data_IF_349231502060
#
_entry.id   IF_349231502060
#
_cell.length_a   1.000
_cell.length_b   1.000
_cell.length_c   1.000
_cell.angle_alpha   90.00
_cell.angle_beta   90.00
_cell.angle_gamma   90.00
#
_symmetry.space_group_name_H-M   'P 1'
#
loop_
_entity.id
_entity.type
_entity.pdbx_description
1 polymer ?
#
# COMPACT_ATOMS: atom_id res chain seq x y z
N UNK A 1 19.72 12.44 -9.12
CA UNK A 1 19.10 11.59 -9.68
C UNK A 1 17.58 10.88 -8.50
N UNK A 2 16.54 10.76 -9.40
CA UNK A 2 15.00 10.48 -8.48
C UNK A 2 15.18 8.78 -7.53
N UNK A 3 15.49 9.12 -6.36
CA UNK A 3 15.11 8.01 -5.87
C UNK A 3 13.63 7.41 -6.01
N UNK A 4 13.88 6.11 -5.98
CA UNK A 4 12.75 5.50 -6.44
C UNK A 4 11.56 5.15 -5.61
N UNK A 5 10.19 5.26 -6.24
CA UNK A 5 8.94 5.33 -5.13
C UNK A 5 8.10 3.93 -5.35
N UNK A 6 7.84 3.68 -4.15
CA UNK A 6 7.24 2.31 -4.02
C UNK A 6 5.47 2.90 -3.16
N UNK A 7 4.72 1.76 -4.14
CA UNK A 7 3.18 2.23 -3.73
C UNK A 7 2.83 0.82 -2.38
N UNK A 8 2.25 1.30 -1.46
CA UNK A 8 1.95 0.27 -0.52
C UNK A 8 0.46 0.37 -0.05
N UNK A 9 -0.20 -0.67 0.40
CA UNK A 9 -1.42 -0.62 0.54
C UNK A 9 -1.42 -1.03 2.40
N UNK A 10 -2.30 -0.12 2.97
CA UNK A 10 -2.36 0.15 4.47
C UNK A 10 -3.66 -0.87 4.34
N UNK A 11 -3.99 -1.50 5.78
CA UNK A 11 -5.30 -2.17 6.10
C UNK A 11 -5.65 -2.31 7.94
N UNK A 12 -6.62 -1.80 8.44
CA UNK A 12 -6.61 -2.42 9.77
C UNK A 12 -8.12 -2.18 9.71
N UNK A 13 -8.70 -3.22 10.75
CA UNK A 13 -10.03 -3.56 11.07
C UNK A 13 -10.07 -3.93 12.49
N UNK A 14 -8.91 -3.37 13.73
CA UNK A 14 -9.11 -3.54 14.88
C UNK A 14 -8.62 -2.68 15.49
N UNK A 15 -9.29 -1.64 16.43
CA UNK A 15 -8.74 -0.79 17.75
C UNK A 15 -9.58 0.46 16.83
N UNK A 16 -8.77 1.28 17.59
CA UNK A 16 -8.48 2.66 16.50
C UNK A 16 -8.29 2.48 15.23
N UNK A 17 -8.53 2.47 14.17
CA UNK A 17 -7.99 2.08 12.82
C UNK A 17 -7.01 3.07 12.35
N UNK A 18 -7.50 3.88 11.71
CA UNK A 18 -7.38 5.56 11.39
C UNK A 18 -5.64 5.52 12.13
N UNK A 19 -5.43 5.56 13.64
CA UNK A 19 -4.75 5.95 14.71
C UNK A 19 -3.72 4.85 14.19
N UNK A 20 -4.07 3.65 13.98
CA UNK A 20 -3.14 2.43 13.36
C UNK A 20 -2.09 3.05 12.32
N UNK A 21 -3.18 3.49 11.21
CA UNK A 21 -2.57 3.45 9.82
C UNK A 21 -1.47 4.46 10.02
N UNK A 22 -1.92 5.79 10.52
CA UNK A 22 -1.05 6.95 10.66
C UNK A 22 -0.13 6.28 11.52
N UNK A 23 0.51 5.76 12.32
CA UNK A 23 1.01 5.31 13.23
C UNK A 23 2.14 4.20 12.62
N UNK A 24 1.74 3.69 11.60
CA UNK A 24 2.60 2.95 11.00
C UNK A 24 3.26 3.40 9.82
N UNK A 25 2.76 4.54 9.18
CA UNK A 25 3.21 5.47 8.25
C UNK A 25 4.34 6.44 9.12
N UNK A 26 3.97 6.60 10.66
CA UNK A 26 5.26 7.31 11.13
C UNK A 26 5.98 6.98 11.19
N UNK A 27 6.16 5.15 11.51
CA UNK A 27 7.24 4.26 11.72
C UNK A 27 7.91 4.23 10.59
N UNK A 28 7.46 3.79 9.29
CA UNK A 28 8.26 4.12 7.99
C UNK A 28 9.26 5.29 8.13
N UNK A 29 8.35 6.69 7.87
CA UNK A 29 9.03 8.17 8.20
C UNK A 29 10.50 7.89 9.28
N UNK A 30 10.18 7.25 10.18
CA UNK A 30 11.73 7.35 11.36
C UNK A 30 12.33 5.95 10.97
N UNK A 31 12.20 5.12 10.22
CA UNK A 31 12.89 4.21 9.52
C UNK A 31 13.72 5.10 8.30
N UNK A 32 13.52 6.65 7.55
CA UNK A 32 14.07 6.98 6.86
C UNK A 32 13.02 6.70 5.42
N UNK A 33 11.86 6.46 5.46
CA UNK A 33 11.41 6.61 4.76
C UNK A 33 10.54 7.57 4.61
N UNK A 34 10.60 8.38 3.11
CA UNK A 34 9.45 9.81 2.98
C UNK A 34 8.57 9.60 2.25
N UNK A 35 7.34 9.78 2.97
CA UNK A 35 6.25 9.55 2.66
C UNK A 35 5.69 10.54 1.78
N UNK A 36 4.96 10.30 0.66
CA UNK A 36 5.48 11.46 -0.58
C UNK A 36 3.63 12.04 -0.28
N UNK A 37 2.58 11.26 -0.52
CA UNK A 37 1.51 10.87 -0.73
C UNK A 37 0.61 9.58 0.43
N UNK A 38 -0.64 10.28 0.63
CA UNK A 38 -1.50 9.23 1.50
C UNK A 38 -2.53 9.61 0.60
N UNK A 39 -3.30 8.23 0.44
CA UNK A 39 -4.88 8.33 -0.29
C UNK A 39 -5.85 8.29 0.68
N UNK A 40 -7.10 8.79 0.37
CA UNK A 40 -8.15 8.75 1.63
C UNK A 40 -8.49 7.43 2.23
N UNK A 41 -8.68 7.06 3.32
CA UNK A 41 -9.08 5.61 3.76
C UNK A 41 -10.56 5.47 3.81
N UNK A 42 -10.39 3.87 2.89
CA UNK A 42 -12.04 3.73 2.51
C UNK A 42 -12.37 2.27 3.83
N UNK A 43 -13.29 2.35 4.23
CA UNK A 43 -14.25 1.38 4.55
C UNK A 43 -14.12 0.12 3.88
N UNK A 44 -13.87 -0.98 3.72
CA UNK A 44 -14.42 -2.57 3.32
C UNK A 44 -14.93 -3.02 4.20
N UNK A 45 -15.49 -4.46 3.30
CA UNK A 45 -16.08 -5.58 4.26
C UNK A 45 -14.73 -6.41 4.29
N UNK A 46 -14.68 -7.47 4.94
CA UNK A 46 -13.82 -8.11 4.93
C UNK A 46 -13.86 -9.10 4.33
N UNK A 47 -12.50 -10.08 3.73
CA UNK A 47 -12.80 -11.14 2.69
C UNK A 47 -12.02 -12.23 3.48
N UNK A 48 -12.77 -13.09 2.96
CA UNK A 48 -12.68 -14.58 3.42
C UNK A 48 -13.46 -14.88 4.79
N UNK A 49 -12.84 -14.80 6.18
CA UNK A 49 -13.24 -14.84 7.41
C UNK A 49 -13.84 -13.22 7.57
N UNK A 50 -15.55 -13.73 7.39
CA UNK A 50 -16.07 -12.59 7.82
C UNK A 50 -16.92 -11.94 8.81
N UNK A 51 -16.64 -13.16 9.92
CA UNK A 51 -16.66 -12.69 11.13
C UNK A 51 -15.86 -11.93 12.23
N UNK A 52 -16.03 -10.55 11.64
CA UNK A 52 -14.62 -9.65 12.08
C UNK A 52 -14.97 -8.40 11.83
N UNK A 53 -14.84 -7.30 12.54
CA UNK A 53 -15.38 -6.07 11.84
C UNK A 53 -14.50 -5.47 10.79
N UNK A 54 -15.49 -4.57 9.75
CA UNK A 54 -14.43 -3.71 8.51
C UNK A 54 -13.09 -3.47 8.22
N UNK A 55 -12.62 -3.57 7.48
CA UNK A 55 -11.45 -2.63 7.55
C UNK A 55 -11.40 -1.69 6.73
N UNK A 56 -10.20 -0.60 7.60
CA UNK A 56 -9.74 0.35 7.42
C UNK A 56 -9.02 0.30 5.50
N UNK A 57 -8.47 0.81 4.80
CA UNK A 57 -8.38 0.59 3.92
C UNK A 57 -7.39 2.08 2.83
N UNK A 58 -5.92 2.02 2.72
CA UNK A 58 -5.70 3.32 2.04
C UNK A 58 -4.73 2.82 0.87
N UNK A 59 -3.43 3.37 0.48
CA UNK A 59 -1.94 3.51 -0.15
C UNK A 59 -1.26 4.60 0.37
N UNK A 60 -0.38 4.26 0.18
CA UNK A 60 0.47 5.65 0.36
C UNK A 60 1.88 5.38 -0.40
N UNK A 61 1.80 6.36 -1.18
CA UNK A 61 3.64 6.64 -2.12
C UNK A 61 4.23 7.01 -1.17
N UNK A 62 5.88 6.24 -1.10
CA UNK A 62 6.88 6.12 -0.29
C UNK A 62 8.23 6.55 -1.69
N UNK A 63 8.88 7.36 -0.76
CA UNK A 63 9.90 7.56 -1.77
C UNK A 63 11.58 6.82 -0.87
N UNK A 64 11.71 5.81 -1.32
CA UNK A 64 12.95 5.33 -1.04
C UNK A 64 14.43 5.32 -1.12
N UNK A 65 14.87 4.68 -0.21
CA UNK A 65 16.20 5.62 -0.22
C UNK A 65 17.21 4.22 -0.98
N UNK A 66 17.86 5.12 -2.00
CA UNK A 66 18.38 4.72 -3.28
C UNK A 66 18.76 2.93 -2.39
N UNK A 67 20.01 3.10 -1.33
CA UNK A 67 20.47 1.68 -0.73
C UNK A 67 19.64 0.40 -0.95
N UNK A 68 18.07 1.11 -0.79
CA UNK A 68 16.81 0.04 0.30
C UNK A 68 16.40 -1.07 -1.01
N UNK A 69 17.06 -2.14 -1.07
CA UNK A 69 16.08 -2.83 -1.73
C UNK A 69 14.39 -3.43 -2.28
N UNK A 70 14.05 -3.46 -2.16
CA UNK A 70 12.57 -4.00 -2.62
C UNK A 70 12.01 -5.32 -1.26
N UNK A 71 13.25 -6.30 -1.38
CA UNK A 71 13.84 -7.05 -0.35
C UNK A 71 13.75 -6.71 0.93
N UNK A 72 14.56 -5.58 1.40
CA UNK A 72 14.52 -4.73 2.48
C UNK A 72 13.41 -4.19 2.88
N UNK A 73 12.56 -3.34 1.74
CA UNK A 73 11.60 -2.46 1.87
C UNK A 73 10.21 -3.90 2.77
N UNK A 74 9.75 -4.64 2.24
CA UNK A 74 9.67 -5.96 2.33
C UNK A 74 9.55 -6.32 4.06
N UNK A 75 10.91 -6.62 4.83
CA UNK A 75 11.31 -6.69 5.75
C UNK A 75 11.25 -5.68 6.79
N UNK A 76 11.24 -4.44 5.88
CA UNK A 76 10.63 -3.03 7.03
C UNK A 76 8.93 -2.94 7.36
N UNK A 77 8.54 -3.51 6.31
CA UNK A 77 6.59 -3.12 6.47
C UNK A 77 6.39 -4.59 7.56
N UNK A 78 7.14 -6.00 7.33
CA UNK A 78 6.87 -7.00 8.23
C UNK A 78 7.24 -6.29 9.50
N UNK A 79 8.44 -6.13 10.08
CA UNK A 79 8.98 -5.70 11.15
C UNK A 79 8.12 -4.79 11.81
N UNK A 80 7.56 -3.72 10.81
CA UNK A 80 6.35 -2.63 11.25
C UNK A 80 4.87 -3.16 11.59
N UNK A 81 4.52 -4.00 10.81
CA UNK A 81 3.36 -4.89 11.44
C UNK A 81 3.42 -5.56 12.57
N UNK A 82 4.74 -5.92 13.34
CA UNK A 82 5.03 -7.00 13.97
C UNK A 82 5.02 -6.02 15.11
N UNK A 83 5.49 -4.57 15.16
CA UNK A 83 5.71 -3.63 15.95
C UNK A 83 4.15 -3.46 16.59
N UNK A 84 3.15 -2.99 15.40
CA UNK A 84 1.87 -2.74 15.92
C UNK A 84 1.07 -3.81 16.36
N UNK A 85 1.39 -5.14 17.28
CA UNK A 85 0.82 -6.19 17.61
C UNK A 85 0.36 -7.28 16.27
N UNK A 86 0.77 -7.11 15.13
CA UNK A 86 0.34 -8.45 14.00
C UNK A 86 0.21 -9.36 15.14
N UNK A 87 -1.06 -10.15 14.95
CA UNK A 87 -1.21 -11.50 15.60
C UNK A 87 -1.86 -12.50 14.55
N UNK A 88 -2.18 -13.34 13.92
CA UNK A 88 -2.47 -14.22 12.54
C UNK A 88 -2.75 -15.65 13.25
N UNK A 89 -3.84 -16.00 13.64
CA UNK A 89 -3.78 -17.30 14.73
C UNK A 89 -4.43 -17.72 13.17
N UNK A 90 -5.45 -17.57 12.29
CA UNK A 90 -5.56 -18.05 11.36
C UNK A 90 -5.70 -17.61 9.96
N UNK A 91 -5.97 -17.84 8.65
CA UNK A 91 -6.06 -17.13 7.74
C UNK A 91 -7.40 -16.16 7.48
N UNK A 92 -6.78 -14.94 7.07
CA UNK A 92 -7.62 -13.75 7.04
C UNK A 92 -8.07 -13.38 8.41
N UNK A 93 -7.74 -13.80 9.45
CA UNK A 93 -8.20 -13.25 10.97
C UNK A 93 -7.79 -12.04 11.40
N UNK A 94 -8.38 -11.52 12.20
CA UNK A 94 -8.56 -9.65 12.55
C UNK A 94 -7.01 -9.15 12.60
N UNK A 95 -6.61 -8.23 12.52
CA UNK A 95 -5.14 -8.13 12.50
C UNK A 95 -5.47 -6.71 12.61
N UNK A 96 -4.62 -5.71 13.55
CA UNK A 96 -4.09 -4.48 13.62
C UNK A 96 -4.01 -3.67 12.46
N UNK A 97 -2.73 -4.37 11.99
CA UNK A 97 -2.08 -3.48 10.50
C UNK A 97 -1.92 -4.38 9.54
N UNK A 98 -2.07 -4.17 8.38
CA UNK A 98 -1.96 -5.02 7.42
C UNK A 98 -0.96 -3.91 6.35
N UNK A 99 0.17 -4.28 5.73
CA UNK A 99 1.15 -3.61 4.77
C UNK A 99 1.39 -4.50 3.65
N UNK A 100 1.04 -3.70 2.77
CA UNK A 100 1.40 -4.48 1.19
C UNK A 100 1.78 -3.95 0.39
N UNK A 101 3.32 -4.59 -0.03
CA UNK A 101 4.40 -4.08 -1.12
C UNK A 101 3.42 -4.26 -2.39
N UNK A 102 2.64 -3.25 -3.19
CA UNK A 102 2.16 -2.80 -4.23
C UNK A 102 2.98 -3.14 -5.42
N UNK A 103 3.76 -2.19 -5.72
CA UNK A 103 5.10 -1.40 -6.87
C UNK A 103 5.90 -1.26 -5.97
N UNK A 104 7.17 -1.08 -6.80
CA UNK A 104 8.70 -0.59 -6.51
C UNK A 104 8.86 0.15 -7.74
N UNK A 105 8.62 0.74 -8.45
CA UNK A 105 9.38 1.65 -9.51
C UNK A 105 8.70 0.53 -10.52
N UNK A 106 9.21 0.55 -11.44
CA UNK A 106 9.20 -0.87 -12.37
C UNK A 106 9.86 -1.96 -12.15
N UNK A 107 10.57 -2.36 -11.12
CA UNK A 107 11.38 -3.77 -10.33
C UNK A 107 10.21 -4.97 -10.64
N UNK A 108 10.46 -5.57 -10.96
CA UNK A 108 9.71 -6.95 -11.07
C UNK A 108 10.41 -8.26 -9.99
N UNK A 109 9.66 -8.93 -9.93
CA UNK A 109 9.82 -10.07 -8.30
C UNK A 109 9.21 -11.05 -8.62
N UNK A 110 9.33 -12.48 -8.69
CA UNK A 110 9.42 -13.89 -8.95
C UNK A 110 9.52 -14.22 -7.80
N UNK A 111 9.68 -14.45 -6.83
CA UNK A 111 10.10 -15.44 -5.58
C UNK A 111 9.43 -15.38 -4.59
N UNK A 112 9.38 -16.66 -3.86
CA UNK A 112 8.90 -17.28 -3.09
C UNK A 112 8.31 -16.28 -1.75
N UNK A 113 9.35 -15.13 -1.14
CA UNK A 113 9.01 -14.16 -0.24
C UNK A 113 8.41 -12.85 -1.03
N UNK A 114 8.22 -12.54 -2.32
CA UNK A 114 8.21 -11.27 -2.95
C UNK A 114 7.96 -11.58 -4.57
N UNK A 115 6.41 -10.95 -4.79
CA UNK A 115 6.00 -11.07 -6.43
C UNK A 115 6.08 -9.30 -6.27
N UNK A 116 6.53 -9.13 -7.27
CA UNK A 116 6.36 -7.65 -7.51
C UNK A 116 6.16 -7.50 -9.60
N UNK A 117 4.93 -6.83 -9.95
CA UNK A 117 3.84 -6.07 -8.91
C UNK A 117 3.19 -6.75 -8.04
N UNK A 118 2.05 -6.54 -7.32
CA UNK A 118 1.61 -7.61 -6.27
C UNK A 118 0.76 -8.10 -7.34
N UNK A 119 0.80 -9.83 -6.95
CA UNK A 119 0.45 -10.74 -8.22
C UNK A 119 -1.61 -10.54 -8.31
N UNK A 120 -2.12 -9.83 -7.18
CA UNK A 120 -3.81 -9.56 -7.10
C UNK A 120 -4.12 -8.03 -6.61
N UNK A 121 -3.17 -7.01 -7.61
CA UNK A 121 -3.66 -5.75 -7.06
C UNK A 121 -4.88 -5.65 -7.85
N UNK A 122 -4.64 -6.08 -9.18
CA UNK A 122 -5.81 -5.38 -10.33
C UNK A 122 -7.24 -6.04 -9.86
N UNK A 123 -7.40 -6.96 -9.05
CA UNK A 123 -8.65 -7.48 -8.66
C UNK A 123 -9.38 -7.49 -7.19
N UNK A 124 -8.33 -6.57 -6.58
CA UNK A 124 -9.04 -5.62 -5.27
C UNK A 124 -9.55 -4.74 -5.00
N UNK A 125 -11.26 -4.38 -5.41
CA UNK A 125 -11.48 -2.93 -5.36
C UNK A 125 -11.02 -1.77 -4.17
N UNK A 126 -10.88 -2.57 -3.24
CA UNK A 126 -10.11 -2.01 -2.10
C UNK A 126 -8.92 -1.68 -1.85
N UNK A 127 -8.13 -2.00 -2.96
CA UNK A 127 -6.83 -1.49 -3.53
C UNK A 127 -7.16 -0.40 -4.67
N UNK A 128 -7.84 -0.74 -5.82
CA UNK A 128 -7.81 0.44 -6.88
C UNK A 128 -8.72 2.10 -6.53
N UNK A 129 -9.59 1.68 -5.59
CA UNK A 129 -10.47 3.22 -5.02
C UNK A 129 -9.18 3.62 -4.54
N UNK A 130 -8.55 3.55 -3.44
CA UNK A 130 -7.25 4.07 -2.84
C UNK A 130 -6.36 4.23 -3.90
N UNK A 131 -5.86 3.26 -5.07
CA UNK A 131 -4.83 3.57 -5.74
C UNK A 131 -5.27 4.92 -7.25
N UNK A 132 -6.65 4.93 -7.07
CA UNK A 132 -6.94 6.25 -8.01
C UNK A 132 -6.80 7.52 -6.99
N UNK A 133 -7.42 7.54 -6.03
CA UNK A 133 -7.34 8.29 -5.17
C UNK A 133 -5.36 9.18 -5.20
N UNK A 134 -5.10 8.03 -4.62
CA UNK A 134 -3.08 8.53 -3.88
C UNK A 134 -2.82 9.19 -5.49
N UNK A 135 -2.95 9.05 -6.79
CA UNK A 135 -2.80 9.34 -8.36
C UNK A 135 -3.28 11.12 -8.17
N UNK A 136 -4.79 10.90 -7.97
CA UNK A 136 -4.93 12.28 -7.41
C UNK A 136 -4.42 13.19 -6.79
N UNK A 137 -4.20 12.70 -5.70
CA UNK A 137 -3.61 13.44 -4.27
C UNK A 137 -2.31 14.22 -5.05
N UNK A 138 -1.07 12.83 -5.88
CA UNK A 138 -0.02 13.34 -6.16
C UNK A 138 0.10 14.39 -6.88
N UNK A 139 -1.23 14.42 -8.13
CA UNK A 139 -1.50 15.44 -9.37
C UNK A 139 -1.71 16.88 -8.74
N UNK A 140 -2.95 17.00 -7.42
CA UNK A 140 -3.00 17.84 -6.88
C UNK A 140 -2.00 18.65 -6.29
N UNK A 141 -1.04 18.18 -5.43
CA UNK A 141 0.03 18.33 -5.20
C UNK A 141 1.20 19.16 -5.77
N UNK A 142 0.93 18.92 -7.56
CA UNK A 142 2.45 18.88 -8.23
C UNK A 142 3.48 17.99 -8.17
N UNK A 143 3.25 16.61 -7.72
CA UNK A 143 4.55 15.95 -6.95
C UNK A 143 4.59 15.46 -8.34
N UNK A 144 5.84 15.41 -8.87
CA UNK A 144 6.66 15.30 -10.21
C UNK A 144 6.64 13.34 -10.51
N UNK A 145 6.22 12.67 -9.34
CA UNK A 145 6.47 11.18 -9.18
C UNK A 145 5.50 10.33 -10.37
N UNK A 146 4.53 11.11 -10.16
CA UNK A 146 3.34 10.29 -10.75
C UNK A 146 3.10 11.01 -11.93
N UNK A 147 3.98 11.69 -12.72
CA UNK A 147 3.84 11.65 -14.16
C UNK A 147 4.86 11.61 -14.60
N UNK A 148 5.65 10.44 -14.38
CA UNK A 148 6.30 9.71 -15.33
C UNK A 148 6.34 8.59 -14.76
N UNK A 149 6.61 7.53 -15.94
CA UNK A 149 6.68 5.87 -15.84
C UNK A 149 7.36 5.34 -14.75
N UNK A 150 7.36 4.04 -14.41
CA UNK A 150 5.72 3.67 -14.81
C UNK A 150 4.76 4.18 -14.24
N UNK A 151 4.31 5.07 -13.32
CA UNK A 151 2.91 5.33 -12.91
C UNK A 151 2.56 5.96 -13.72
N UNK A 152 2.37 6.79 -14.81
CA UNK A 152 1.57 6.95 -16.00
C UNK A 152 0.51 5.82 -16.38
N UNK A 153 1.53 4.73 -16.46
CA UNK A 153 0.69 3.30 -17.07
C UNK A 153 0.07 2.89 -16.31
N UNK A 154 0.42 2.68 -15.07
CA UNK A 154 -0.06 1.96 -13.60
C UNK A 154 -1.40 2.78 -13.63
N UNK A 155 -1.50 4.21 -13.62
CA UNK A 155 -3.06 5.01 -13.32
C UNK A 155 -4.01 4.93 -14.29
N UNK A 156 -3.10 4.87 -15.89
CA UNK A 156 -4.20 4.18 -17.03
C UNK A 156 -4.90 2.96 -16.99
N UNK A 157 -4.61 2.32 -16.10
CA UNK A 157 -4.67 0.93 -15.86
C UNK A 157 -5.71 0.72 -14.77
N UNK A 158 -5.16 1.69 -13.83
CA UNK A 158 -6.18 1.74 -12.21
C UNK A 158 -7.87 2.12 -12.90
N UNK A 159 -7.61 3.11 -13.93
CA UNK A 159 -9.03 3.74 -14.17
C UNK A 159 -9.62 3.24 -15.50
N UNK A 160 -9.20 2.61 -16.45
CA UNK A 160 -9.49 1.31 -16.75
C UNK A 160 -10.62 0.15 -16.73
N UNK A 161 -9.49 -0.16 -15.25
CA UNK A 161 -10.76 -0.84 -14.45
C UNK A 161 -11.36 -1.10 -13.49
N UNK A 162 -11.63 0.40 -13.04
CA UNK A 162 -12.29 0.91 -12.24
C UNK A 162 -13.58 1.08 -13.43
N UNK A 163 -13.08 1.86 -14.62
CA UNK A 163 -14.51 1.76 -15.66
C UNK A 163 -15.13 0.65 -15.98
N UNK A 164 -14.54 -0.62 -15.97
CA UNK A 164 -15.24 -1.92 -16.68
C UNK A 164 -15.95 -2.41 -15.61
N UNK A 165 -15.61 -2.11 -13.87
CA UNK A 165 -16.92 -2.80 -12.97
C UNK A 165 -17.97 -1.75 -12.85
N UNK A 166 -17.86 -0.86 -13.40
CA UNK A 166 -19.40 -0.27 -13.80
C UNK A 166 -20.63 -0.70 -14.91
#
# INVERSE_FOLDING_TARGET
MEKPVAIIALGANLGNREATLRLALGKLESAGIRVLAVSDFIETEPVGYTDQPDFLNGTAALEIPEALSPEALLELLLSTEIALGRERPFPNAPRTCDLDLLFFEDETRATPQLILPHPRWQERAFVLVPLADLFEKARAAAQSWGARQPWVSIRQKVAALIDSEQ
#
